data_IF_899034552327
#
_entry.id   IF_899034552327
#
_cell.length_a   1.000
_cell.length_b   1.000
_cell.length_c   1.000
_cell.angle_alpha   90.00
_cell.angle_beta   90.00
_cell.angle_gamma   90.00
#
_symmetry.space_group_name_H-M   'P 1'
#
loop_
_entity.id
_entity.type
_entity.pdbx_description
1 polymer ?
#
# COMPACT_ATOMS: atom_id res chain seq x y z
N UNK A 1 22.73 4.34 -15.13
CA UNK A 1 22.65 2.73 -14.57
C UNK A 1 23.02 3.25 -13.17
N UNK A 2 21.58 2.66 -12.45
CA UNK A 2 21.86 2.68 -10.85
C UNK A 2 21.44 1.21 -10.02
N UNK A 3 22.06 1.27 -8.96
CA UNK A 3 21.99 -0.09 -8.51
C UNK A 3 20.66 0.51 -6.99
N UNK A 4 19.68 -0.18 -7.31
CA UNK A 4 18.57 -0.58 -6.74
C UNK A 4 18.62 -1.23 -5.54
N UNK A 5 18.55 -0.75 -4.32
CA UNK A 5 17.87 -1.82 -3.16
C UNK A 5 16.23 -1.67 -2.53
N UNK A 6 16.01 -3.20 -3.18
CA UNK A 6 14.55 -3.22 -2.80
C UNK A 6 14.26 -3.90 -1.25
N UNK A 7 13.55 -3.98 -0.23
CA UNK A 7 13.71 -4.66 1.09
C UNK A 7 12.22 -4.93 0.45
N UNK A 8 12.19 -6.15 0.67
CA UNK A 8 10.76 -6.95 0.38
C UNK A 8 10.87 -7.77 -0.94
N UNK A 9 10.63 -9.11 -1.16
CA UNK A 9 10.41 -10.00 -2.24
C UNK A 9 8.77 -10.33 -2.39
N UNK A 10 8.01 -9.28 -1.99
CA UNK A 10 6.60 -9.88 -2.01
C UNK A 10 5.86 -9.27 -3.59
N UNK A 11 4.77 -9.59 -3.91
CA UNK A 11 5.01 -8.96 -5.62
C UNK A 11 5.10 -7.72 -5.93
N UNK A 12 4.48 -6.72 -5.10
CA UNK A 12 5.06 -4.90 -5.30
C UNK A 12 6.49 -5.17 -5.35
N UNK A 13 7.19 -5.14 -4.57
CA UNK A 13 8.77 -5.37 -4.33
C UNK A 13 9.04 -6.06 -5.91
N UNK A 14 8.80 -7.34 -6.09
CA UNK A 14 8.95 -7.74 -7.49
C UNK A 14 9.06 -7.26 -9.08
N UNK A 15 7.51 -6.60 -9.02
CA UNK A 15 6.93 -5.66 -9.81
C UNK A 15 7.60 -5.02 -10.26
N UNK A 16 7.67 -3.66 -9.32
CA UNK A 16 8.98 -2.50 -9.11
C UNK A 16 10.13 -3.08 -9.68
N UNK A 17 10.79 -4.35 -9.40
CA UNK A 17 12.09 -4.75 -9.82
C UNK A 17 12.42 -4.53 -10.98
N UNK A 18 11.42 -5.67 -11.57
CA UNK A 18 11.16 -6.03 -12.87
C UNK A 18 10.96 -4.06 -13.95
N UNK A 19 10.35 -3.49 -13.45
CA UNK A 19 10.37 -2.34 -13.92
C UNK A 19 11.19 -1.67 -13.84
N UNK A 20 12.10 -1.24 -12.37
CA UNK A 20 13.49 -0.67 -12.50
C UNK A 20 14.46 -1.76 -13.56
N UNK A 21 14.49 -3.01 -13.53
CA UNK A 21 15.33 -3.56 -13.68
C UNK A 21 15.39 -3.48 -15.96
N UNK A 22 14.26 -3.71 -16.12
CA UNK A 22 14.08 -3.35 -18.01
C UNK A 22 14.05 -2.14 -18.37
N UNK A 23 14.98 -0.93 -17.23
CA UNK A 23 15.09 0.43 -17.67
C UNK A 23 16.90 0.55 -17.79
N UNK A 24 17.30 -0.59 -17.44
CA UNK A 24 18.53 -0.99 -17.35
C UNK A 24 19.45 -0.59 -15.80
N UNK A 25 18.74 -0.43 -14.84
CA UNK A 25 18.96 -0.36 -13.64
C UNK A 25 19.59 -2.01 -13.36
N UNK A 26 20.65 -2.08 -12.13
CA UNK A 26 20.82 -3.37 -11.10
C UNK A 26 19.58 -3.30 -10.47
N UNK A 27 19.37 -4.55 -9.94
CA UNK A 27 18.49 -4.34 -8.64
C UNK A 27 18.57 -5.76 -7.59
N UNK A 28 18.90 -5.08 -6.36
CA UNK A 28 19.00 -6.07 -5.51
C UNK A 28 17.69 -5.95 -4.88
N UNK A 29 17.33 -7.45 -4.27
CA UNK A 29 15.90 -7.56 -3.97
C UNK A 29 17.03 -8.44 -2.04
N UNK A 30 16.21 -7.99 -1.23
CA UNK A 30 16.29 -8.50 -0.09
C UNK A 30 15.12 -8.99 0.39
N UNK A 31 15.09 -10.51 0.48
CA UNK A 31 14.34 -11.58 0.78
C UNK A 31 14.37 -12.31 2.35
N UNK A 32 13.14 -12.15 3.16
CA UNK A 32 13.15 -12.66 4.33
C UNK A 32 13.20 -14.46 4.18
N UNK A 33 12.27 -15.27 3.44
CA UNK A 33 12.36 -16.20 2.88
C UNK A 33 13.24 -16.96 1.56
N UNK A 34 14.81 -17.93 2.37
CA UNK A 34 15.74 -18.02 1.44
C UNK A 34 14.88 -18.99 0.18
N UNK A 35 13.82 -19.83 0.87
CA UNK A 35 13.92 -20.32 -0.76
C UNK A 35 12.86 -19.40 -1.96
N UNK A 36 12.25 -18.50 -1.39
CA UNK A 36 12.09 -17.22 -2.68
C UNK A 36 13.26 -16.41 -3.48
N UNK A 37 14.24 -16.62 -2.30
CA UNK A 37 15.36 -16.05 -3.16
C UNK A 37 15.91 -16.77 -3.97
N UNK A 38 15.76 -18.18 -3.81
CA UNK A 38 16.17 -19.24 -4.72
C UNK A 38 15.81 -18.95 -6.24
N UNK A 39 13.98 -19.05 -5.94
CA UNK A 39 13.61 -18.88 -6.59
C UNK A 39 13.29 -17.54 -7.69
N UNK A 40 13.93 -16.66 -7.43
CA UNK A 40 14.33 -15.71 -7.60
C UNK A 40 15.50 -15.82 -9.07
N UNK A 41 16.31 -16.37 -7.80
CA UNK A 41 17.67 -16.21 -9.04
C UNK A 41 17.83 -17.38 -9.54
N UNK A 42 17.19 -18.75 -9.39
CA UNK A 42 18.09 -19.75 -10.26
C UNK A 42 16.66 -19.70 -11.39
N UNK A 43 15.27 -20.20 -10.77
CA UNK A 43 14.04 -19.94 -11.68
C UNK A 43 13.33 -18.99 -12.47
N UNK A 44 13.52 -17.66 -11.87
CA UNK A 44 13.55 -16.48 -12.58
C UNK A 44 12.08 -16.31 -12.54
N UNK A 45 11.31 -16.86 -10.65
CA UNK A 45 10.30 -16.96 -10.60
C UNK A 45 9.77 -15.90 -9.69
N UNK A 46 8.73 -15.46 -9.17
CA UNK A 46 8.17 -15.69 -8.44
C UNK A 46 7.23 -15.91 -7.86
N UNK A 47 6.86 -16.32 -6.22
CA UNK A 47 5.58 -17.00 -5.71
C UNK A 47 5.00 -16.00 -5.94
N UNK A 48 4.33 -14.89 -5.55
CA UNK A 48 3.91 -14.08 -5.48
C UNK A 48 3.17 -13.36 -6.88
N UNK A 49 3.86 -12.98 -7.66
CA UNK A 49 3.40 -12.89 -8.71
C UNK A 49 3.62 -13.60 -10.11
N UNK A 50 3.53 -15.02 -9.89
CA UNK A 50 3.83 -16.58 -11.39
C UNK A 50 3.60 -16.02 -12.33
N UNK A 51 2.91 -14.83 -13.22
CA UNK A 51 2.82 -14.78 -14.27
C UNK A 51 4.35 -13.58 -14.57
N UNK A 52 4.88 -12.76 -14.19
CA UNK A 52 6.38 -12.22 -14.11
C UNK A 52 7.35 -13.20 -14.81
N UNK A 53 7.86 -12.90 -15.43
CA UNK A 53 9.44 -12.70 -15.87
C UNK A 53 10.88 -11.70 -15.21
N UNK A 54 11.74 -12.71 -14.57
CA UNK A 54 12.68 -11.74 -13.86
C UNK A 54 13.42 -11.84 -14.49
N UNK A 55 14.03 -10.27 -14.85
CA UNK A 55 15.13 -10.11 -15.67
C UNK A 55 16.50 -10.36 -15.00
N UNK A 56 17.34 -10.55 -15.85
CA UNK A 56 19.06 -10.91 -15.28
C UNK A 56 19.47 -10.42 -14.45
N UNK A 57 19.36 -8.99 -14.57
CA UNK A 57 20.27 -8.32 -13.66
C UNK A 57 19.37 -7.88 -12.10
N UNK A 58 18.26 -8.53 -12.27
CA UNK A 58 17.31 -8.93 -11.12
C UNK A 58 18.37 -9.87 -9.57
N UNK A 59 19.16 -9.51 -9.16
CA UNK A 59 19.15 -10.53 -7.70
C UNK A 59 18.70 -10.77 -6.40
N UNK A 60 18.47 -11.78 -5.75
CA UNK A 60 17.53 -11.72 -4.65
C UNK A 60 18.62 -12.26 -3.29
N UNK A 61 18.88 -11.92 -2.15
CA UNK A 61 19.99 -11.67 -0.94
C UNK A 61 19.28 -12.22 0.17
N UNK A 62 19.38 -13.07 1.29
CA UNK A 62 18.71 -12.65 2.82
C UNK A 62 19.64 -11.63 3.70
N UNK A 63 20.68 -11.47 3.08
CA UNK A 63 21.39 -10.48 3.51
C UNK A 63 21.25 -8.86 3.32
N UNK A 64 20.87 -8.11 4.33
CA UNK A 64 20.89 -6.18 3.96
C UNK A 64 21.74 -5.95 3.66
N UNK A 65 23.10 -5.99 4.14
CA UNK A 65 24.26 -5.66 3.96
C UNK A 65 24.46 -5.87 2.69
N UNK A 66 24.64 -6.97 1.57
CA UNK A 66 24.75 -7.66 -0.04
C UNK A 66 24.33 -6.60 -0.79
N UNK A 67 22.14 -6.16 -0.20
CA UNK A 67 21.85 -5.50 -0.89
C UNK A 67 21.81 -4.26 -1.05
N UNK A 68 22.14 -3.57 0.38
CA UNK A 68 21.92 -2.14 0.51
C UNK A 68 22.96 -1.32 0.13
N UNK A 69 24.54 -2.08 0.78
CA UNK A 69 25.64 -1.27 0.66
C UNK A 69 25.61 -1.04 -0.68
N UNK A 70 26.37 0.27 -1.15
CA UNK A 70 26.19 1.07 -2.28
C UNK A 70 25.21 1.09 -3.72
N UNK A 71 23.93 0.74 -2.94
CA UNK A 71 23.10 1.17 -3.73
C UNK A 71 22.54 2.76 -3.81
N UNK A 72 21.89 3.22 -5.11
CA UNK A 72 21.91 4.73 -5.21
C UNK A 72 20.21 5.03 -4.58
N UNK A 73 19.67 3.68 -4.03
CA UNK A 73 17.81 4.20 -3.87
C UNK A 73 17.74 3.05 -2.98
N UNK A 74 17.24 3.00 -2.07
CA UNK A 74 16.31 2.36 -1.15
C UNK A 74 14.82 2.38 -1.55
N UNK A 75 14.35 1.10 -1.75
CA UNK A 75 12.83 0.92 -1.70
C UNK A 75 12.38 -0.03 -0.61
N UNK A 76 11.53 0.22 0.20
CA UNK A 76 11.14 -0.48 1.91
C UNK A 76 9.56 -0.97 1.07
N UNK A 77 9.51 -1.60 0.80
CA UNK A 77 8.33 -2.71 0.63
C UNK A 77 7.76 -3.89 1.50
N UNK A 78 7.87 -4.05 2.09
CA UNK A 78 7.58 -4.67 3.19
C UNK A 78 6.19 -4.44 3.69
N UNK A 79 5.49 -5.74 4.16
CA UNK A 79 4.30 -5.40 4.70
C UNK A 79 3.80 -4.13 6.15
N UNK A 80 3.45 -3.66 6.02
CA UNK A 80 3.38 -2.48 7.10
C UNK A 80 3.49 -2.71 8.53
N UNK A 81 3.13 -3.79 8.45
CA UNK A 81 3.50 -3.96 10.09
C UNK A 81 4.93 -4.44 10.79
N UNK A 82 5.35 -4.94 9.32
CA UNK A 82 6.64 -5.40 9.56
C UNK A 82 7.91 -3.94 9.79
N UNK A 83 7.79 -2.76 9.37
CA UNK A 83 8.46 -1.90 9.14
C UNK A 83 9.21 -1.14 9.59
N UNK A 84 9.04 -1.04 11.06
CA UNK A 84 9.67 -0.69 12.03
C UNK A 84 11.64 -1.91 12.41
N UNK A 85 10.55 -2.82 12.60
CA UNK A 85 11.09 -3.97 12.96
C UNK A 85 12.35 -4.36 11.92
N UNK A 86 11.93 -4.18 10.54
CA UNK A 86 12.81 -4.32 9.16
C UNK A 86 13.79 -3.39 9.78
N UNK A 87 13.29 -1.69 9.47
CA UNK A 87 14.01 -0.64 9.25
C UNK A 87 14.98 -1.03 10.44
N UNK A 88 14.90 -1.43 11.86
CA UNK A 88 16.11 -2.06 12.78
C UNK A 88 16.99 -2.86 12.68
N UNK A 89 17.02 -3.67 11.44
CA UNK A 89 17.59 -4.63 11.14
C UNK A 89 18.56 -3.87 10.14
N UNK A 90 18.23 -3.45 9.21
CA UNK A 90 18.85 -2.72 7.99
C UNK A 90 19.52 -1.37 8.51
N UNK A 91 19.32 -0.73 9.45
CA UNK A 91 19.55 0.75 9.35
C UNK A 91 21.27 1.38 9.72
N UNK A 92 22.41 0.26 10.01
CA UNK A 92 23.24 0.14 10.04
C UNK A 92 23.99 -0.36 8.91
N UNK A 93 23.48 -0.52 8.24
CA UNK A 93 23.95 -0.23 6.37
C UNK A 93 23.47 0.60 5.78
N UNK A 94 23.02 1.80 5.97
CA UNK A 94 22.56 2.40 5.14
C UNK A 94 23.41 4.15 5.60
N UNK A 95 23.75 4.32 4.35
CA UNK A 95 24.24 5.50 3.90
C UNK A 95 23.36 6.93 4.18
N UNK A 96 22.71 7.48 4.95
CA UNK A 96 21.66 8.24 4.99
C UNK A 96 22.05 10.01 3.99
N UNK A 97 23.04 9.94 4.26
CA UNK A 97 23.15 11.37 3.20
C UNK A 97 22.98 11.14 1.76
N UNK A 98 23.58 9.62 1.19
CA UNK A 98 23.38 8.89 -0.28
C UNK A 98 22.39 8.42 -0.97
N UNK A 99 21.90 7.78 0.14
CA UNK A 99 20.61 6.75 0.19
C UNK A 99 19.57 6.67 0.30
N UNK A 100 18.68 7.85 -0.13
CA UNK A 100 17.43 8.09 0.36
C UNK A 100 16.62 6.59 0.10
N UNK A 101 15.43 6.61 1.68
CA UNK A 101 14.53 5.24 1.34
C UNK A 101 13.17 5.91 1.05
N UNK A 102 12.80 5.30 -0.17
CA UNK A 102 11.48 5.34 -0.33
C UNK A 102 10.60 4.09 0.22
N UNK A 103 9.43 4.59 0.92
CA UNK A 103 7.91 3.95 1.36
C UNK A 103 7.72 3.78 0.01
N UNK A 104 7.15 2.18 -0.18
CA UNK A 104 6.41 2.14 -1.18
C UNK A 104 5.05 0.48 -0.50
N UNK A 105 5.54 0.70 0.71
CA UNK A 105 4.29 -0.07 1.59
C UNK A 105 2.75 0.64 1.98
N UNK A 106 1.98 0.01 2.32
CA UNK A 106 0.70 0.93 2.09
C UNK A 106 -0.10 0.49 3.56
N UNK A 107 0.24 1.39 4.30
CA UNK A 107 -0.05 1.24 5.74
C UNK A 107 -0.07 2.27 6.80
N UNK A 108 -0.55 1.90 7.71
CA UNK A 108 -0.23 2.82 8.88
C UNK A 108 0.25 1.86 10.40
N UNK A 109 1.17 2.05 11.08
CA UNK A 109 1.38 1.38 12.07
C UNK A 109 0.80 1.18 13.32
N UNK A 110 0.04 -0.21 13.54
CA UNK A 110 -1.02 -0.16 14.52
C UNK A 110 -0.86 0.45 15.98
N UNK A 111 0.54 0.41 16.74
CA UNK A 111 0.76 0.78 18.01
C UNK A 111 1.07 2.43 18.08
N UNK A 112 1.02 2.49 17.15
CA UNK A 112 1.75 4.71 17.05
C UNK A 112 0.59 5.40 16.26
N UNK A 113 -0.17 4.77 15.18
CA UNK A 113 -0.62 5.46 14.42
C UNK A 113 -0.08 6.29 13.50
N UNK A 114 1.45 5.74 13.53
CA UNK A 114 2.23 6.59 12.37
C UNK A 114 2.26 6.62 10.90
N UNK A 115 2.26 7.00 10.05
CA UNK A 115 3.02 6.82 8.90
C UNK A 115 4.12 5.86 8.51
N UNK A 116 4.28 5.49 7.84
CA UNK A 116 5.71 4.63 7.43
C UNK A 116 6.62 5.22 7.30
N UNK A 117 6.68 6.58 6.65
CA UNK A 117 7.81 7.70 6.55
C UNK A 117 8.26 7.96 8.23
N UNK A 118 7.34 8.41 9.27
CA UNK A 118 7.15 8.47 10.05
C UNK A 118 8.35 7.54 10.77
N UNK A 119 7.77 6.22 10.62
CA UNK A 119 8.37 5.28 11.02
C UNK A 119 9.51 5.29 11.00
N UNK A 120 9.94 4.88 9.52
CA UNK A 120 11.43 4.95 9.02
C UNK A 120 12.26 6.28 9.31
N UNK A 121 11.84 7.63 9.64
CA UNK A 121 12.24 8.63 10.65
C UNK A 121 12.71 8.77 12.06
N UNK A 122 11.43 7.74 12.54
CA UNK A 122 12.36 7.10 14.04
C UNK A 122 13.54 6.87 14.37
N UNK A 123 13.75 5.69 13.74
CA UNK A 123 14.58 4.49 13.63
C UNK A 123 15.42 5.13 12.77
N UNK A 124 15.57 5.99 12.10
CA UNK A 124 16.32 7.08 11.16
C UNK A 124 16.63 7.86 11.30
N UNK A 125 16.41 8.85 12.32
CA UNK A 125 16.42 10.53 12.16
C UNK A 125 17.08 11.40 10.85
N UNK A 126 18.15 10.66 10.30
CA UNK A 126 19.04 11.30 9.35
C UNK A 126 18.63 10.66 8.00
N UNK A 127 17.80 10.13 7.68
CA UNK A 127 17.53 9.46 6.53
C UNK A 127 16.42 10.43 5.84
N UNK A 128 16.78 10.46 4.38
CA UNK A 128 16.21 11.15 3.49
C UNK A 128 15.16 10.19 2.90
N UNK A 129 13.81 10.66 3.27
CA UNK A 129 12.75 9.45 3.26
C UNK A 129 11.45 10.23 1.92
N UNK A 130 11.29 9.36 1.38
CA UNK A 130 10.19 9.62 0.62
C UNK A 130 8.94 8.57 0.73
N UNK A 131 7.59 8.80 -0.10
CA UNK A 131 6.83 7.41 -0.22
C UNK A 131 6.75 7.27 -1.84
N UNK A 132 6.29 6.44 -2.62
CA UNK A 132 5.65 6.14 -3.77
C UNK A 132 4.46 5.35 -3.74
N UNK A 133 3.36 5.89 -4.25
CA UNK A 133 2.13 5.48 -4.32
C UNK A 133 1.62 5.83 -5.43
N UNK A 134 0.23 5.36 -5.38
CA UNK A 134 -0.96 5.44 -6.80
C UNK A 134 -1.33 3.81 -7.02
N UNK A 135 -2.20 4.33 -8.20
CA UNK A 135 -2.98 2.95 -8.86
C UNK A 135 -2.30 1.86 -9.60
N UNK A 136 -2.14 1.08 -8.91
CA UNK A 136 -0.43 0.00 -9.36
C UNK A 136 -0.62 -1.23 -9.14
N UNK A 137 -1.58 -2.29 -9.52
CA UNK A 137 -1.24 -3.45 -9.33
C UNK A 137 -0.07 -4.17 -9.12
N UNK A 138 0.29 -5.04 -8.76
CA UNK A 138 1.64 -5.47 -9.16
C UNK A 138 1.82 -6.35 -10.64
N UNK A 139 0.46 -7.19 -10.59
CA UNK A 139 0.17 -7.73 -11.80
C UNK A 139 0.67 -6.75 -13.15
N UNK A 140 -0.18 -6.46 -13.11
CA UNK A 140 -0.15 -4.99 -14.67
C UNK A 140 1.09 -4.37 -14.50
N UNK A 141 2.12 -3.87 -13.20
CA UNK A 141 3.14 -3.10 -13.27
C UNK A 141 4.14 -4.03 -14.26
N UNK A 142 4.38 -5.54 -13.85
CA UNK A 142 5.20 -6.57 -14.26
C UNK A 142 4.83 -7.13 -15.31
N UNK A 143 4.07 -6.57 -16.37
CA UNK A 143 3.97 -6.67 -17.67
C UNK A 143 3.74 -5.46 -18.59
N UNK A 144 4.10 -4.30 -17.87
CA UNK A 144 4.29 -2.93 -18.64
C UNK A 144 3.19 -2.26 -18.43
N UNK A 145 1.79 -2.92 -18.35
CA UNK A 145 0.66 -1.77 -18.72
C UNK A 145 1.09 -0.55 -18.08
N UNK A 146 0.79 0.80 -18.99
CA UNK A 146 0.73 1.77 -18.30
C UNK A 146 0.14 2.31 -17.27
N UNK A 147 0.91 2.95 -16.71
CA UNK A 147 0.94 2.65 -14.88
C UNK A 147 1.21 4.42 -14.39
N UNK A 148 0.70 4.78 -13.43
CA UNK A 148 0.66 6.75 -12.90
C UNK A 148 0.85 6.43 -11.30
N UNK A 149 1.80 7.03 -11.21
CA UNK A 149 2.13 6.85 -9.34
C UNK A 149 3.06 8.44 -8.83
N UNK A 150 2.98 8.88 -8.02
CA UNK A 150 2.92 9.99 -7.34
C UNK A 150 4.47 9.54 -6.34
N UNK A 151 5.39 9.94 -6.90
CA UNK A 151 6.54 10.07 -5.73
C UNK A 151 6.50 11.78 -4.53
N UNK A 152 6.14 11.31 -3.15
CA UNK A 152 6.34 12.43 -2.36
C UNK A 152 7.09 12.54 -1.16
N UNK A 153 7.97 13.37 -1.30
CA UNK A 153 8.98 13.86 0.13
C UNK A 153 9.23 15.15 -0.07
N UNK A 154 9.64 15.76 0.83
CA UNK A 154 9.54 17.06 1.98
C UNK A 154 11.08 17.82 1.10
N UNK A 155 11.70 16.80 0.67
CA UNK A 155 13.20 17.12 -0.18
C UNK A 155 13.17 17.19 -1.88
N UNK A 156 12.99 18.36 -2.42
CA UNK A 156 13.23 17.70 -3.97
C UNK A 156 13.83 16.88 -4.49
N UNK A 157 15.15 16.97 -4.57
CA UNK A 157 15.58 15.51 -5.26
C UNK A 157 15.58 14.55 -4.62
N UNK A 158 15.07 14.19 -3.44
CA UNK A 158 14.60 12.83 -3.51
C UNK A 158 13.58 12.40 -4.50
N UNK A 159 12.16 13.75 -4.82
CA UNK A 159 11.32 13.66 -5.62
C UNK A 159 11.76 13.40 -6.75
N UNK A 160 12.55 14.32 -7.60
CA UNK A 160 13.38 14.39 -8.93
C UNK A 160 14.11 12.66 -8.74
N UNK A 161 14.58 12.64 -8.20
CA UNK A 161 15.77 11.12 -7.96
C UNK A 161 14.48 9.90 -8.41
N UNK A 162 13.16 10.04 -7.81
CA UNK A 162 12.49 8.89 -7.96
C UNK A 162 11.78 8.75 -8.97
N UNK A 163 11.30 10.30 -9.71
CA UNK A 163 10.85 10.88 -11.15
C UNK A 163 11.88 10.12 -11.88
N UNK A 164 13.08 10.48 -12.18
CA UNK A 164 13.62 9.92 -12.85
C UNK A 164 14.36 8.66 -13.18
N UNK A 165 14.23 7.92 -12.05
CA UNK A 165 14.64 6.26 -11.61
C UNK A 165 13.51 5.46 -12.56
N UNK A 166 12.22 6.16 -12.38
CA UNK A 166 10.97 4.92 -12.44
C UNK A 166 10.69 5.60 -14.02
N UNK A 167 10.32 7.27 -14.65
CA UNK A 167 9.20 7.47 -15.56
C UNK A 167 10.17 6.88 -16.81
N UNK A 168 9.28 6.24 -17.78
CA UNK A 168 9.65 5.83 -19.39
C UNK A 168 8.51 5.74 -19.63
N UNK A 169 7.84 5.35 -21.16
CA UNK A 169 6.79 5.42 -21.99
C UNK A 169 5.88 3.81 -20.80
N UNK A 170 5.98 4.00 -20.26
CA UNK A 170 5.01 2.85 -19.26
C UNK A 170 4.85 3.31 -17.76
N UNK A 171 5.70 4.04 -17.49
CA UNK A 171 5.46 4.54 -16.10
C UNK A 171 5.90 5.99 -16.02
N UNK A 172 4.25 6.60 -15.83
CA UNK A 172 4.65 8.01 -15.30
C UNK A 172 4.67 8.39 -13.63
N UNK A 173 5.73 9.42 -13.50
CA UNK A 173 5.55 9.61 -11.96
C UNK A 173 5.54 10.98 -11.90
N UNK A 174 4.05 11.50 -10.56
CA UNK A 174 3.87 12.75 -10.76
C UNK A 174 4.97 12.90 -8.98
N UNK A 175 5.36 14.25 -8.99
CA UNK A 175 5.70 14.82 -7.48
C UNK A 175 4.86 15.25 -7.12
N UNK A 176 4.65 14.84 -5.23
CA UNK A 176 4.30 15.82 -4.16
C UNK A 176 5.24 15.94 -2.91
N UNK A 177 4.62 16.88 -2.23
CA UNK A 177 5.19 17.88 -1.26
C UNK A 177 4.63 16.66 0.25
N UNK A 178 3.44 16.58 -0.15
CA UNK A 178 2.87 16.24 0.96
C UNK A 178 3.05 14.43 0.49
N UNK A 179 4.05 14.39 1.71
CA UNK A 179 4.04 12.70 2.06
C UNK A 179 2.89 11.49 2.70
N UNK A 180 2.61 12.80 3.87
CA UNK A 180 1.49 11.98 4.49
C UNK A 180 0.35 11.84 3.78
N UNK A 181 -0.60 12.39 2.77
CA UNK A 181 -1.70 12.95 2.07
C UNK A 181 -1.06 11.46 0.98
N UNK A 182 -0.43 11.31 0.45
CA UNK A 182 0.05 10.13 -0.12
C UNK A 182 -0.02 9.09 0.67
N UNK A 183 0.99 8.21 1.47
CA UNK A 183 0.75 7.51 2.69
C UNK A 183 -0.68 7.09 3.15
N UNK A 184 -1.22 8.13 3.77
CA UNK A 184 -2.60 8.07 4.04
C UNK A 184 -3.95 7.98 3.05
N UNK A 185 -3.53 8.21 2.21
CA UNK A 185 -4.65 7.40 0.51
C UNK A 185 -4.11 6.42 0.87
N UNK A 186 -3.23 5.88 0.50
CA UNK A 186 -3.09 4.17 -0.32
C UNK A 186 -3.09 3.55 1.40
N UNK A 187 -3.23 3.93 2.31
CA UNK A 187 -3.31 2.82 3.96
C UNK A 187 -4.65 2.93 3.83
N UNK A 188 -5.89 4.36 3.72
CA UNK A 188 -7.22 3.75 3.84
C UNK A 188 -7.65 4.11 3.00
N UNK A 189 -7.57 3.80 1.85
CA UNK A 189 -8.54 2.96 0.68
C UNK A 189 -8.45 1.52 0.88
N UNK A 190 -7.47 0.83 1.37
CA UNK A 190 -7.75 -0.67 1.52
C UNK A 190 -8.68 -0.79 2.36
N UNK A 191 -9.16 -0.21 3.23
CA UNK A 191 -10.23 -0.44 4.21
C UNK A 191 -12.01 -0.31 3.34
N UNK A 192 -11.87 0.86 2.78
CA UNK A 192 -12.87 0.96 1.62
C UNK A 192 -12.87 -0.05 0.66
N UNK A 193 -12.12 -0.65 -0.15
CA UNK A 193 -11.98 -2.10 -1.00
C UNK A 193 -12.65 -3.20 -0.33
N UNK A 194 -12.06 -3.32 1.36
CA UNK A 194 -12.54 -4.21 1.78
C UNK A 194 -14.10 -3.89 1.86
N UNK A 195 -14.53 -2.99 1.95
CA UNK A 195 -16.15 -2.55 2.53
C UNK A 195 -16.30 -3.01 0.64
N UNK A 196 -16.08 -2.72 -0.09
CA UNK A 196 -17.08 -2.93 -1.18
C UNK A 196 -16.46 -4.53 -1.84
N UNK A 197 -15.68 -5.17 -1.24
CA UNK A 197 -15.69 -6.14 -1.49
C UNK A 197 -16.67 -6.77 -0.34
N UNK A 198 -17.34 -7.15 0.59
CA UNK A 198 -18.10 -7.60 1.57
C UNK A 198 -19.72 -7.02 0.61
N UNK A 199 -19.63 -5.71 -0.29
CA UNK A 199 -20.93 -5.29 -0.73
C UNK A 199 -20.84 -6.75 -1.81
N UNK A 200 -19.72 -6.64 -2.98
CA UNK A 200 -19.70 -7.95 -4.02
C UNK A 200 -20.29 -9.31 -3.24
N UNK A 201 -19.67 -9.30 -2.10
CA UNK A 201 -19.64 -10.94 -1.85
C UNK A 201 -21.92 -10.88 -0.88
N UNK A 202 -21.94 -9.79 -0.80
CA UNK A 202 -24.01 -9.81 -1.01
C UNK A 202 -24.36 -10.04 -1.72
N UNK A 203 -23.80 -9.50 -3.40
CA UNK A 203 -24.37 -9.50 -4.98
C UNK A 203 -25.20 -8.17 -5.00
N UNK A 204 -24.54 -7.20 -4.24
CA UNK A 204 -24.58 -6.00 -4.57
C UNK A 204 -24.03 -4.94 -6.12
N UNK A 205 -24.42 -4.54 -6.67
CA UNK A 205 -23.95 -4.00 -8.34
C UNK A 205 -23.60 -2.55 -8.17
N UNK A 206 -23.49 -1.95 -8.72
CA UNK A 206 -22.47 -0.82 -9.43
C UNK A 206 -23.06 0.60 -8.90
N UNK A 207 -24.29 0.51 -8.77
CA UNK A 207 -24.36 2.08 -7.63
C UNK A 207 -24.33 1.78 -5.96
N UNK A 208 -24.23 0.85 -5.56
CA UNK A 208 -23.70 0.27 -4.17
C UNK A 208 -22.05 1.26 -4.47
N UNK A 209 -21.28 0.72 -5.16
CA UNK A 209 -19.82 0.39 -5.44
C UNK A 209 -19.79 2.21 -5.55
N UNK A 210 -20.63 2.85 -6.83
CA UNK A 210 -20.02 4.31 -6.05
C UNK A 210 -20.46 4.97 -5.32
N UNK A 211 -21.37 4.65 -4.65
CA UNK A 211 -21.54 5.28 -3.47
C UNK A 211 -20.22 5.05 -2.22
N UNK A 212 -20.09 4.02 -2.25
CA UNK A 212 -18.99 3.19 -1.34
C UNK A 212 -17.92 3.64 -1.36
N UNK A 213 -17.46 4.21 -2.87
CA UNK A 213 -16.34 4.91 -3.09
C UNK A 213 -16.40 6.87 -3.02
N UNK A 214 -17.58 6.87 -3.14
CA UNK A 214 -17.88 8.11 -3.28
C UNK A 214 -17.51 8.62 -1.83
N UNK A 215 -18.31 8.29 -0.78
CA UNK A 215 -18.40 8.46 0.84
C UNK A 215 -17.54 7.70 1.46
N UNK A 216 -16.75 6.46 0.95
CA UNK A 216 -15.38 6.22 1.62
C UNK A 216 -13.87 7.54 1.18
N UNK A 217 -14.08 8.02 0.09
CA UNK A 217 -13.48 8.54 -0.17
C UNK A 217 -13.50 9.86 1.02
N UNK A 218 -15.11 10.48 1.14
CA UNK A 218 -15.22 11.43 2.28
C UNK A 218 -14.75 10.87 3.55
N UNK A 219 -14.72 9.89 3.93
CA UNK A 219 -14.25 9.59 5.14
C UNK A 219 -12.68 9.55 5.44
N UNK A 220 -12.45 9.35 4.01
CA UNK A 220 -10.57 9.56 3.81
C UNK A 220 -10.23 10.49 4.00
N UNK A 221 -10.99 11.87 3.50
CA UNK A 221 -10.46 13.20 3.52
C UNK A 221 -10.56 13.49 4.82
N UNK A 222 -11.81 13.19 5.55
CA UNK A 222 -12.05 13.83 6.90
C UNK A 222 -10.71 13.55 8.00
N UNK A 223 -10.73 12.25 7.42
CA UNK A 223 -9.46 11.76 8.68
C UNK A 223 -8.02 11.74 8.44
N UNK A 224 -7.64 12.15 6.79
CA UNK A 224 -6.26 12.21 6.63
C UNK A 224 -6.03 13.82 6.77
N UNK A 225 -7.21 14.90 6.41
CA UNK A 225 -6.80 16.09 6.82
C UNK A 225 -6.58 16.39 8.62
N UNK A 226 -7.43 15.81 9.31
CA UNK A 226 -6.92 15.72 10.58
C UNK A 226 -6.11 15.47 11.03
N UNK A 227 -5.28 14.49 10.30
CA UNK A 227 -3.88 14.35 10.03
C UNK A 227 -2.98 14.89 9.88
N UNK A 228 -3.49 15.73 9.31
CA UNK A 228 -2.41 16.60 8.26
C UNK A 228 -2.04 16.69 6.53
N UNK A 229 -2.72 15.70 6.07
CA UNK A 229 -3.02 15.61 4.84
C UNK A 229 -3.18 16.79 4.13
N UNK A 230 -2.84 16.98 2.80
CA UNK A 230 -3.74 18.05 1.95
C UNK A 230 -4.65 17.31 1.20
N UNK A 231 -6.01 17.96 1.07
CA UNK A 231 -7.36 17.86 1.06
C UNK A 231 -7.23 17.03 -0.65
N UNK A 232 -5.97 17.94 -1.32
CA UNK A 232 -6.09 17.76 -2.63
C UNK A 232 -5.21 16.62 -3.23
N UNK A 233 -4.26 16.28 -2.46
CA UNK A 233 -3.42 15.26 -2.13
C UNK A 233 -4.75 13.94 -2.41
N UNK A 234 -5.70 13.52 -1.48
CA UNK A 234 -6.50 12.37 -1.34
C UNK A 234 -7.28 12.26 -2.82
N UNK A 235 -8.05 13.73 -3.56
CA UNK A 235 -8.43 13.32 -4.48
C UNK A 235 -7.50 12.58 -5.92
N UNK A 236 -6.45 12.90 -5.64
CA UNK A 236 -5.19 12.90 -6.65
C UNK A 236 -5.24 11.10 -7.15
N UNK A 237 -4.00 10.64 -7.31
CA UNK A 237 -3.90 9.56 -7.61
C UNK A 237 -3.51 8.21 -6.67
N UNK A 238 -2.86 8.85 -5.49
CA UNK A 238 -2.68 8.25 -4.26
C UNK A 238 -3.68 7.89 -3.78
N UNK A 239 -5.14 8.89 -3.64
CA UNK A 239 -6.59 8.45 -2.96
C UNK A 239 -7.28 8.17 -3.72
N UNK A 240 -7.88 9.17 -4.51
CA UNK A 240 -9.18 8.60 -5.49
C UNK A 240 -8.71 7.90 -6.49
N UNK A 241 -7.58 7.74 -7.26
CA UNK A 241 -7.17 6.89 -8.22
C UNK A 241 -6.70 5.35 -7.69
N UNK A 242 -6.24 5.41 -6.83
CA UNK A 242 -6.05 4.15 -5.90
C UNK A 242 -6.96 3.50 -5.12
N UNK A 243 -7.97 4.31 -4.75
CA UNK A 243 -9.50 3.84 -4.24
C UNK A 243 -10.34 3.25 -5.53
N UNK A 244 -10.52 4.00 -6.35
CA UNK A 244 -11.00 3.52 -7.76
C UNK A 244 -10.79 2.00 -8.00
N UNK A 245 -9.20 1.85 -8.17
CA UNK A 245 -8.72 0.78 -9.37
C UNK A 245 -8.93 -0.18 -7.73
N UNK A 246 -8.45 -0.18 -6.86
CA UNK A 246 -8.57 -1.39 -5.72
C UNK A 246 -9.92 -1.75 -5.56
N UNK A 247 -11.17 -0.75 -5.28
CA UNK A 247 -12.74 -1.65 -5.21
C UNK A 247 -12.72 -2.34 -6.21
N UNK A 248 -12.45 -2.07 -7.63
CA UNK A 248 -13.45 -2.31 -8.62
C UNK A 248 -12.50 -3.35 -9.30
N UNK A 249 -11.45 -3.71 -9.19
CA UNK A 249 -10.24 -4.97 -9.41
C UNK A 249 -10.03 -6.32 -8.63
N UNK A 250 -10.34 -7.28 -9.21
CA UNK A 250 -10.45 -8.61 -8.75
C UNK A 250 -8.96 -8.95 -8.48
N UNK A 251 -7.46 -8.09 -8.62
CA UNK A 251 -6.15 -8.22 -7.80
C UNK A 251 -6.16 -7.83 -6.40
N UNK A 252 -7.29 -7.24 -6.36
CA UNK A 252 -7.29 -6.70 -5.02
C UNK A 252 -7.72 -7.72 -3.98
N UNK A 253 -6.35 -7.60 -2.84
CA UNK A 253 -6.84 -8.79 -1.77
C UNK A 253 -7.68 -8.20 -0.95
N UNK A 254 -7.55 -6.92 -0.42
CA UNK A 254 -8.87 -6.62 0.29
C UNK A 254 -10.25 -6.63 0.04
N UNK A 255 -10.18 -6.10 -1.18
CA UNK A 255 -11.73 -6.69 -2.34
C UNK A 255 -11.79 -7.95 -1.93
N UNK A 256 -11.20 -8.83 -2.38
CA UNK A 256 -11.18 -10.43 -2.30
C UNK A 256 -11.41 -10.82 -0.66
N UNK A 257 -10.54 -9.96 0.23
CA UNK A 257 -10.69 -10.68 1.75
C UNK A 257 -12.63 -10.22 2.25
N UNK A 258 -12.83 -8.90 1.58
CA UNK A 258 -14.24 -8.58 1.98
C UNK A 258 -15.24 -9.31 1.50
N UNK A 259 -14.98 -9.57 0.15
CA UNK A 259 -16.15 -10.72 -0.62
C UNK A 259 -16.44 -11.96 -0.15
N UNK A 260 -15.27 -12.49 0.62
CA UNK A 260 -15.60 -13.77 1.39
C UNK A 260 -16.43 -13.48 2.79
N UNK A 261 -15.98 -12.30 2.95
CA UNK A 261 -16.42 -12.36 4.25
C UNK A 261 -18.24 -11.70 4.37
N UNK A 262 -18.33 -11.12 2.76
CA UNK A 262 -20.08 -10.87 2.44
C UNK A 262 -20.19 -12.38 1.99
N UNK A 263 -19.40 -13.62 1.96
CA UNK A 263 -20.33 -14.79 1.28
C UNK A 263 -20.42 -15.31 2.58
N UNK A 264 -20.41 -14.92 3.87
CA UNK A 264 -20.36 -15.55 5.05
C UNK A 264 -19.09 -16.66 5.89
N UNK A 265 -17.70 -16.43 4.75
CA UNK A 265 -16.62 -16.84 5.95
C UNK A 265 -15.89 -15.82 6.89
N UNK A 266 -15.64 -16.75 8.05
CA UNK A 266 -14.85 -16.09 9.23
C UNK A 266 -13.68 -15.66 8.85
N UNK A 267 -12.83 -14.50 9.43
CA UNK A 267 -11.91 -13.85 9.07
C UNK A 267 -10.42 -15.12 9.09
N UNK A 268 -10.38 -15.92 10.01
CA UNK A 268 -9.73 -16.92 9.95
C UNK A 268 -9.74 -17.63 8.64
N UNK A 269 -10.93 -18.53 7.97
CA UNK A 269 -10.95 -18.68 6.58
C UNK A 269 -10.35 -18.06 5.41
N UNK A 270 -10.96 -16.88 5.48
CA UNK A 270 -10.24 -15.72 4.42
C UNK A 270 -8.91 -15.19 4.35
N UNK A 271 -8.07 -15.41 5.53
CA UNK A 271 -6.79 -15.30 5.44
C UNK A 271 -6.44 -16.44 5.25
N UNK A 272 -6.97 -17.87 5.41
CA UNK A 272 -6.01 -18.91 4.82
C UNK A 272 -6.59 -18.58 3.16
N UNK A 273 -7.64 -18.28 2.55
CA UNK A 273 -7.97 -18.68 1.37
C UNK A 273 -6.98 -17.63 0.70
N UNK A 274 -7.05 -16.25 1.50
CA UNK A 274 -6.38 -15.04 0.46
C UNK A 274 -4.98 -15.46 0.42
N UNK A 275 -4.45 -16.49 1.79
CA UNK A 275 -2.93 -16.94 1.40
C UNK A 275 -1.57 -15.84 1.73
N UNK A 276 -1.84 -14.25 1.68
CA UNK A 276 -1.23 -13.15 1.56
C UNK A 276 -1.88 -12.68 2.33
N UNK A 277 -0.39 -11.07 3.02
CA UNK A 277 -1.11 -10.02 4.02
C UNK A 277 -2.27 -9.39 3.11
N UNK A 278 -3.43 -9.27 4.32
CA UNK A 278 -4.78 -8.16 4.12
C UNK A 278 -4.44 -7.41 4.70
N UNK A 279 -4.08 -5.33 4.03
CA UNK A 279 -3.11 -4.74 5.27
C UNK A 279 -4.74 -4.32 5.47
N UNK A 280 -6.11 -4.27 5.13
CA UNK A 280 -7.16 -3.54 6.10
C UNK A 280 -7.54 -4.25 6.93
N UNK A 281 -7.81 -5.72 7.26
CA UNK A 281 -7.74 -5.98 8.65
C UNK A 281 -6.56 -5.00 9.84
N UNK A 282 -5.73 -4.95 9.67
CA UNK A 282 -4.82 -4.29 11.16
C UNK A 282 -5.12 -2.86 10.68
N UNK A 283 -5.12 -2.04 9.22
CA UNK A 283 -5.35 -0.65 9.18
C UNK A 283 -7.28 -0.39 9.60
N UNK A 284 -8.02 -0.83 9.22
CA UNK A 284 -9.25 -0.81 9.64
C UNK A 284 -9.39 -0.63 11.61
N UNK A 285 -8.67 -2.01 12.04
CA UNK A 285 -8.01 -0.98 13.87
C UNK A 285 -7.62 0.42 14.22
N UNK A 286 -6.76 1.18 13.24
CA UNK A 286 -6.12 2.12 13.59
C UNK A 286 -7.20 3.08 12.63
N UNK A 287 -8.03 2.91 11.79
CA UNK A 287 -8.90 3.70 11.43
C UNK A 287 -9.34 4.09 12.66
N UNK A 288 -10.03 3.35 13.17
CA UNK A 288 -11.31 3.37 13.61
C UNK A 288 -10.70 4.17 15.43
N UNK A 289 -9.66 3.22 16.11
CA UNK A 289 -8.74 4.02 16.92
C UNK A 289 -8.66 5.64 16.64
N UNK A 290 -7.92 5.92 15.85
CA UNK A 290 -7.91 7.51 15.33
C UNK A 290 -9.42 8.40 15.25
N UNK A 291 -10.09 7.69 14.45
CA UNK A 291 -11.98 8.11 14.27
C UNK A 291 -12.06 8.87 15.54
N UNK A 292 -12.25 7.70 16.60
CA UNK A 292 -12.82 8.33 17.89
C UNK A 292 -11.63 9.19 18.24
N UNK A 293 -10.40 8.94 18.64
CA UNK A 293 -9.69 9.84 19.75
C UNK A 293 -9.60 11.11 18.56
N UNK A 294 -9.86 11.55 17.46
CA UNK A 294 -10.03 12.63 17.29
C UNK A 294 -11.48 13.34 16.95
N UNK A 295 -12.44 12.79 17.25
CA UNK A 295 -13.92 12.85 16.81
C UNK A 295 -14.22 13.02 15.15
N UNK A 296 -13.52 12.19 14.59
CA UNK A 296 -14.01 12.25 12.96
C UNK A 296 -15.16 11.06 12.70
N UNK A 297 -16.46 11.66 11.91
CA UNK A 297 -17.06 10.75 11.86
C UNK A 297 -16.88 9.54 10.34
N UNK A 298 -16.76 8.13 10.73
CA UNK A 298 -16.85 7.49 9.72
C UNK A 298 -17.28 5.99 9.41
N UNK A 299 -18.51 6.54 9.54
CA UNK A 299 -19.94 5.38 9.31
C UNK A 299 -18.86 3.94 8.65
N UNK A 300 -18.70 4.27 8.08
CA UNK A 300 -18.06 3.05 7.07
C UNK A 300 -17.31 2.14 7.47
N UNK A 301 -16.26 2.33 8.16
CA UNK A 301 -14.92 2.27 9.00
C UNK A 301 -15.57 1.65 10.31
N UNK A 302 -16.66 1.95 10.68
CA UNK A 302 -17.24 1.89 12.04
C UNK A 302 -18.17 0.25 11.49
N UNK A 303 -18.28 0.46 10.65
CA UNK A 303 -20.19 -1.52 9.86
C UNK A 303 -18.75 -2.03 9.86
N UNK A 304 -17.56 -1.51 8.94
CA UNK A 304 -16.39 -2.98 8.86
C UNK A 304 -16.06 -3.59 10.57
N UNK A 305 -15.93 -2.38 11.23
CA UNK A 305 -15.02 -2.97 12.00
C UNK A 305 -16.00 -3.94 12.95
N UNK A 306 -17.58 -3.03 13.19
CA UNK A 306 -18.41 -3.87 13.75
C UNK A 306 -18.78 -5.43 13.12
N UNK A 307 -18.30 -5.70 12.02
CA UNK A 307 -18.76 -7.07 11.10
C UNK A 307 -17.24 -7.90 11.01
N UNK A 308 -16.11 -7.09 11.51
CA UNK A 308 -15.01 -8.38 11.71
C UNK A 308 -15.06 -7.95 13.40
N UNK A 309 -15.47 -7.59 14.01
CA UNK A 309 -14.98 -7.84 15.62
C UNK A 309 -16.18 -7.89 16.51
N UNK A 310 -17.11 -7.10 16.36
CA UNK A 310 -18.31 -6.89 17.24
C UNK A 310 -19.56 -8.02 16.40
N UNK A 311 -19.37 -8.93 15.34
CA UNK A 311 -20.31 -10.24 14.92
C UNK A 311 -21.44 -9.07 14.27
N UNK A 312 -21.29 -7.95 13.68
CA UNK A 312 -22.61 -7.54 12.80
C UNK A 312 -23.11 -8.41 11.91
N UNK A 313 -23.96 -8.37 11.55
CA UNK A 313 -23.81 -9.35 10.15
C UNK A 313 -24.13 -8.37 8.57
N UNK A 314 -23.26 -8.53 7.94
CA UNK A 314 -23.48 -7.13 6.40
C UNK A 314 -24.38 -7.14 6.11
N UNK A 315 -25.44 -7.54 5.87
CA UNK A 315 -26.84 -7.05 5.50
C UNK A 315 -27.18 -6.17 6.44
N UNK A 316 -27.11 -6.37 7.57
CA UNK A 316 -27.43 -5.29 8.30
C UNK A 316 -26.58 -4.42 8.81
N UNK A 317 -25.18 -4.09 8.41
CA UNK A 317 -24.51 -3.23 8.22
C UNK A 317 -24.84 -2.32 7.16
N UNK A 318 -25.32 -3.12 6.12
CA UNK A 318 -25.63 -1.94 4.72
C UNK A 318 -27.02 -1.40 5.34
N UNK A 319 -27.96 -2.04 6.38
CA UNK A 319 -29.13 -1.55 6.62
C UNK A 319 -28.74 -0.17 7.61
N UNK A 320 -28.17 -0.12 8.38
CA UNK A 320 -27.62 0.46 9.54
C UNK A 320 -27.15 1.76 8.73
N UNK A 321 -26.53 1.99 7.74
CA UNK A 321 -26.08 2.90 6.61
C UNK A 321 -26.95 3.65 6.25
N UNK A 322 -27.79 2.41 5.43
CA UNK A 322 -28.93 3.03 4.50
C UNK A 322 -29.95 3.92 5.31
N UNK A 323 -30.42 3.61 6.66
CA UNK A 323 -31.11 3.91 7.62
C UNK A 323 -30.91 5.76 8.79
N UNK A 324 -29.64 6.02 8.25
CA UNK A 324 -28.89 6.69 8.91
C UNK A 324 -29.95 8.14 8.70
N UNK A 325 -29.76 9.40 10.00
CA UNK A 325 -30.45 10.66 9.73
C UNK A 325 -29.84 11.20 8.15
N UNK A 326 -30.94 11.97 8.23
CA UNK A 326 -30.90 12.80 7.01
C UNK A 326 -30.24 13.88 6.90
N UNK A 327 -29.06 14.37 6.29
CA UNK A 327 -28.20 15.22 6.10
C UNK A 327 -27.65 15.78 4.83
N UNK A 328 -27.51 17.21 5.25
CA UNK A 328 -26.56 17.23 2.85
C UNK A 328 -25.57 16.40 2.58
N UNK A 329 -25.69 16.61 1.31
CA UNK A 329 -24.33 16.15 1.16
C UNK A 329 -23.09 16.99 1.45
N UNK A 330 -21.57 16.59 2.02
CA UNK A 330 -20.60 17.36 2.43
C UNK A 330 -19.38 16.91 1.59
#
# INVERSE_FOLDING_TARGET
MKTIAVIGSGSWGVALSIHLASMGNNVRIWSFDKEEARLINEEKKCKFLPMAVIPNNIVCKNDFKEVIEGADLILHVTPSKFTRGIVKQYKEFVDCEKQPIIVCSKGIEKDTALTLDEVVKQELPEARVGALSGPSHAEEVSIAVPTVLVAASKDEEVRKLVQDTFMNEKMRVYTSEDIKGVELGGALKNIIAFCAGVAAGLGYGDNTFAALITRGLTEIRRLGTKLGAESNTLYGLSGLGDLIVTCLSEHSRNRRAGKLIGQGKTIEETKAEVGMTIESIDNIEVAKHLSEKLCVSMPIVDAVYDILYNNLEPNEAVRMLMTRDKKMED
#
